data_IF_728392759602
#
_entry.id   IF_728392759602
#
_cell.length_a   1.000
_cell.length_b   1.000
_cell.length_c   1.000
_cell.angle_alpha   90.00
_cell.angle_beta   90.00
_cell.angle_gamma   90.00
#
_symmetry.space_group_name_H-M   'P 1'
#
loop_
_entity.id
_entity.type
_entity.pdbx_description
1 polymer ?
#
# COMPACT_ATOMS: atom_id res chain seq x y z
N UNK A 1 -58.21 26.56 35.68
CA UNK A 1 -57.43 26.15 34.13
C UNK A 1 -56.01 25.42 34.83
N UNK A 2 -55.62 24.24 34.53
CA UNK A 2 -54.36 23.47 34.56
C UNK A 2 -53.30 24.54 34.04
N UNK A 3 -52.71 25.02 34.71
CA UNK A 3 -51.11 25.36 33.95
C UNK A 3 -50.14 24.37 33.71
N UNK A 4 -49.70 23.81 32.38
CA UNK A 4 -49.07 22.81 31.59
C UNK A 4 -47.32 23.52 31.75
N UNK A 5 -47.25 23.00 32.98
CA UNK A 5 -45.88 23.85 33.18
C UNK A 5 -44.56 22.80 32.21
N UNK A 6 -44.40 23.72 31.11
CA UNK A 6 -43.26 22.89 29.96
C UNK A 6 -41.96 22.19 30.64
N UNK A 7 -41.82 21.10 30.15
CA UNK A 7 -40.50 20.06 30.68
C UNK A 7 -39.10 21.21 30.31
N UNK A 8 -38.66 20.98 31.70
CA UNK A 8 -37.25 21.29 31.35
C UNK A 8 -35.67 21.54 30.14
N UNK A 9 -35.34 22.14 30.19
CA UNK A 9 -34.18 21.84 29.13
C UNK A 9 -33.32 21.37 29.92
N UNK A 10 -32.72 20.92 29.17
CA UNK A 10 -31.46 19.58 29.69
C UNK A 10 -30.37 19.76 28.72
N UNK A 11 -29.17 19.74 29.12
CA UNK A 11 -28.34 20.06 28.04
C UNK A 11 -27.78 18.81 27.82
N UNK A 12 -27.27 18.40 26.43
CA UNK A 12 -26.98 16.98 25.98
C UNK A 12 -25.79 17.71 25.33
N UNK A 13 -24.44 17.11 25.63
CA UNK A 13 -22.95 17.11 25.32
C UNK A 13 -22.51 15.67 24.87
N UNK A 14 -22.11 16.10 22.96
CA UNK A 14 -21.84 14.81 22.61
C UNK A 14 -20.31 14.97 22.01
N UNK A 15 -19.72 14.25 21.77
CA UNK A 15 -18.09 13.75 21.27
C UNK A 15 -17.79 13.06 20.66
N UNK A 16 -16.60 12.39 20.05
CA UNK A 16 -16.27 11.32 19.23
C UNK A 16 -15.06 11.38 19.34
N UNK A 17 -13.93 10.50 19.65
CA UNK A 17 -12.46 10.47 19.53
C UNK A 17 -11.87 10.59 18.24
N UNK A 18 -12.68 10.07 17.40
CA UNK A 18 -12.17 10.19 16.06
C UNK A 18 -13.52 10.40 14.76
N UNK A 19 -13.80 11.00 14.30
CA UNK A 19 -14.89 10.83 13.10
C UNK A 19 -16.18 12.56 13.77
N UNK A 20 -16.87 12.23 13.73
CA UNK A 20 -17.66 12.97 13.49
C UNK A 20 -19.16 12.43 14.34
N UNK A 21 -19.94 12.89 15.26
CA UNK A 21 -20.83 12.77 15.64
C UNK A 21 -22.49 13.87 15.05
N UNK A 22 -23.16 12.49 14.90
CA UNK A 22 -24.76 13.22 14.59
C UNK A 22 -25.77 13.42 15.83
N UNK A 23 -26.89 14.25 15.79
CA UNK A 23 -27.89 14.47 15.98
C UNK A 23 -29.13 14.65 15.55
N UNK A 24 -30.18 13.65 15.61
CA UNK A 24 -31.61 13.77 14.91
C UNK A 24 -31.02 14.25 13.00
N UNK A 25 -29.98 13.29 12.78
CA UNK A 25 -29.83 12.95 11.60
C UNK A 25 -28.77 14.76 10.96
N UNK A 26 -28.64 15.11 12.10
CA UNK A 26 -27.70 16.91 11.61
C UNK A 26 -26.08 16.27 12.30
N UNK A 27 -25.36 16.57 11.68
CA UNK A 27 -23.70 16.50 11.80
C UNK A 27 -23.53 18.07 13.22
N UNK A 28 -22.35 17.44 13.72
CA UNK A 28 -22.19 18.46 14.65
C UNK A 28 -20.23 18.57 14.98
N UNK A 29 -19.68 17.60 13.86
CA UNK A 29 -18.53 17.48 13.84
C UNK A 29 -18.30 16.34 14.56
N UNK A 30 -16.86 16.59 15.48
CA UNK A 30 -15.92 16.11 16.48
C UNK A 30 -16.69 15.92 17.63
N UNK A 31 -17.38 16.45 17.96
CA UNK A 31 -18.09 17.13 19.34
C UNK A 31 -18.94 18.54 19.00
N UNK A 32 -20.30 18.43 19.83
CA UNK A 32 -21.21 19.36 19.88
C UNK A 32 -22.12 19.43 20.83
N UNK A 33 -23.34 20.15 21.36
CA UNK A 33 -24.24 20.16 21.93
C UNK A 33 -25.65 20.82 21.63
N UNK A 34 -26.63 20.11 22.15
CA UNK A 34 -27.83 20.77 21.90
C UNK A 34 -28.33 21.14 23.51
N UNK A 35 -29.70 21.71 23.69
CA UNK A 35 -30.86 21.92 24.82
C UNK A 35 -31.94 21.11 23.78
N UNK A 36 -32.55 20.16 25.05
CA UNK A 36 -33.39 19.08 24.34
C UNK A 36 -34.46 18.91 25.56
N UNK A 37 -35.46 18.72 25.35
CA UNK A 37 -36.69 18.97 26.64
C UNK A 37 -36.78 18.00 27.34
N UNK A 38 -36.76 17.34 28.62
CA UNK A 38 -36.75 16.39 29.56
C UNK A 38 -37.97 15.60 29.45
N UNK A 39 -37.42 13.97 28.67
CA UNK A 39 -38.19 13.30 28.32
C UNK A 39 -38.22 13.54 26.30
N UNK A 40 -37.89 13.98 25.77
CA UNK A 40 -37.38 14.01 24.53
C UNK A 40 -37.00 12.85 24.26
N UNK A 41 -37.33 12.19 22.91
CA UNK A 41 -36.23 11.26 22.24
C UNK A 41 -35.52 11.92 21.57
N UNK A 42 -34.11 11.46 21.49
CA UNK A 42 -32.97 11.77 20.59
C UNK A 42 -32.77 10.68 20.02
N UNK A 43 -31.97 10.65 18.30
CA UNK A 43 -31.42 9.56 17.80
C UNK A 43 -29.77 10.47 17.92
N UNK A 44 -28.84 9.70 18.53
CA UNK A 44 -27.21 10.11 18.37
C UNK A 44 -26.55 8.84 17.19
N UNK A 45 -26.05 9.62 16.23
CA UNK A 45 -25.24 8.48 15.38
C UNK A 45 -23.80 8.96 15.83
N UNK A 46 -22.78 8.03 15.48
CA UNK A 46 -21.57 8.14 15.40
C UNK A 46 -21.10 7.51 14.05
N UNK A 47 -19.92 8.18 13.52
CA UNK A 47 -19.82 8.19 12.11
C UNK A 47 -18.28 8.15 12.13
N UNK A 48 -17.71 6.71 12.26
CA UNK A 48 -15.73 6.70 12.59
C UNK A 48 -15.56 7.42 11.54
N UNK A 49 -14.31 8.25 11.83
CA UNK A 49 -13.30 8.22 10.51
C UNK A 49 -12.29 7.22 9.97
N UNK A 50 -12.27 7.43 8.98
CA UNK A 50 -11.36 6.97 8.04
C UNK A 50 -10.43 6.03 8.71
N UNK A 51 -10.26 4.48 8.84
CA UNK A 51 -9.36 3.74 9.58
C UNK A 51 -9.65 3.20 11.18
N UNK A 52 -11.16 3.72 11.33
CA UNK A 52 -11.58 3.82 12.65
C UNK A 52 -12.98 3.06 12.72
N UNK A 53 -12.99 2.61 13.57
CA UNK A 53 -14.39 1.69 14.10
C UNK A 53 -15.09 1.89 15.89
N UNK A 54 -16.43 2.21 15.59
CA UNK A 54 -16.73 2.65 16.25
C UNK A 54 -16.76 1.24 17.65
N UNK A 55 -16.30 1.75 18.55
CA UNK A 55 -16.55 0.45 19.92
C UNK A 55 -17.44 0.91 20.67
N UNK A 56 -18.20 2.30 21.34
CA UNK A 56 -19.76 2.12 22.04
C UNK A 56 -19.93 3.76 22.56
N UNK A 57 -21.27 4.13 23.20
CA UNK A 57 -21.21 5.02 23.22
C UNK A 57 -21.17 4.98 25.15
N UNK A 58 -20.19 6.07 25.63
CA UNK A 58 -20.09 6.02 27.13
C UNK A 58 -20.46 7.29 27.42
N UNK A 59 -20.97 6.78 29.02
CA UNK A 59 -21.75 7.79 29.46
C UNK A 59 -20.72 8.04 31.14
N UNK A 60 -19.82 8.99 31.28
CA UNK A 60 -18.70 8.43 32.13
C UNK A 60 -18.02 7.78 31.81
N UNK A 61 -17.48 6.54 32.96
CA UNK A 61 -16.66 5.51 32.47
C UNK A 61 -17.72 3.75 31.99
N UNK A 62 -19.15 3.91 31.86
CA UNK A 62 -19.94 2.92 31.54
C UNK A 62 -20.22 3.18 30.12
N UNK A 63 -20.43 2.15 29.12
CA UNK A 63 -20.78 1.82 27.59
C UNK A 63 -22.68 1.35 28.02
N UNK A 64 -22.77 2.62 27.80
CA UNK A 64 -24.50 2.98 27.65
C UNK A 64 -24.95 2.38 26.35
N UNK A 65 -24.49 2.23 25.27
CA UNK A 65 -24.92 1.25 24.25
C UNK A 65 -23.46 1.02 23.38
N UNK A 66 -23.64 -0.54 22.52
CA UNK A 66 -22.75 -0.89 21.30
C UNK A 66 -23.15 0.15 20.34
N UNK A 67 -24.43 0.06 19.99
CA UNK A 67 -24.67 0.49 18.43
C UNK A 67 -24.18 1.87 18.25
N UNK A 68 -23.82 2.28 16.68
CA UNK A 68 -23.62 3.38 16.60
C UNK A 68 -24.56 4.43 16.35
N UNK A 69 -25.94 4.08 16.39
CA UNK A 69 -26.81 4.85 16.48
C UNK A 69 -27.79 4.27 17.31
N UNK A 70 -27.88 5.20 18.16
CA UNK A 70 -28.54 5.19 19.77
C UNK A 70 -29.79 5.79 19.92
N UNK A 71 -30.68 5.45 20.41
CA UNK A 71 -32.15 6.36 20.52
C UNK A 71 -32.50 6.26 22.41
N UNK A 72 -32.57 7.50 22.95
CA UNK A 72 -32.80 7.22 24.15
C UNK A 72 -33.32 8.17 24.43
N UNK A 73 -34.69 8.23 25.63
CA UNK A 73 -35.10 9.99 26.10
C UNK A 73 -33.95 10.57 27.04
N UNK A 74 -34.07 12.03 26.88
CA UNK A 74 -33.21 12.55 27.80
C UNK A 74 -33.94 12.98 29.01
N UNK A 75 -33.54 12.21 30.21
CA UNK A 75 -34.06 12.66 31.14
C UNK A 75 -33.32 13.51 32.17
N UNK A 76 -32.01 14.27 32.11
CA UNK A 76 -31.55 15.05 32.73
C UNK A 76 -29.96 14.98 31.67
N UNK A 77 -29.30 16.49 32.34
CA UNK A 77 -28.03 16.23 31.66
C UNK A 77 -27.09 15.34 31.03
N UNK A 78 -26.45 15.35 29.94
CA UNK A 78 -26.18 13.83 29.08
C UNK A 78 -24.90 14.37 28.68
N UNK A 79 -23.91 13.49 29.02
CA UNK A 79 -22.58 13.59 28.28
C UNK A 79 -22.68 12.23 27.36
N UNK A 80 -22.35 12.59 26.08
CA UNK A 80 -22.27 10.56 25.18
C UNK A 80 -20.66 10.94 25.06
N UNK A 81 -19.90 10.12 24.76
CA UNK A 81 -18.76 10.34 24.11
C UNK A 81 -18.89 8.97 23.52
N UNK A 82 -18.80 9.13 21.97
CA UNK A 82 -18.26 8.14 21.17
C UNK A 82 -17.24 7.14 21.52
N UNK A 83 -16.43 5.79 21.42
CA UNK A 83 -15.04 5.81 21.28
C UNK A 83 -14.88 5.22 19.87
N UNK A 84 -14.18 5.01 19.08
CA UNK A 84 -13.29 4.35 18.45
C UNK A 84 -12.01 3.57 18.47
N UNK A 85 -11.54 2.61 17.89
CA UNK A 85 -10.37 2.05 17.85
C UNK A 85 -9.95 1.58 16.35
N UNK A 86 -8.49 1.85 15.95
CA UNK A 86 -7.94 1.99 14.84
C UNK A 86 -7.87 0.72 14.47
N UNK A 87 -8.56 0.52 13.28
CA UNK A 87 -8.53 -0.80 12.33
C UNK A 87 -7.08 -0.77 11.28
N UNK A 88 -6.33 0.19 11.22
CA UNK A 88 -5.30 0.63 10.48
C UNK A 88 -4.44 -0.65 10.70
N UNK A 89 -3.55 -0.92 9.76
CA UNK A 89 -2.22 -1.92 9.61
C UNK A 89 -1.21 -1.21 8.89
N UNK A 90 -0.08 -1.58 9.32
CA UNK A 90 1.11 -1.12 8.87
C UNK A 90 1.67 -1.70 7.29
N UNK A 91 2.16 -1.38 6.11
CA UNK A 91 2.50 -1.85 4.90
C UNK A 91 3.52 -1.05 5.12
N UNK A 92 4.98 -1.99 4.74
CA UNK A 92 5.94 -1.64 4.24
C UNK A 92 6.47 -2.78 3.09
N UNK A 93 7.04 -1.93 2.12
CA UNK A 93 7.14 -2.74 1.33
C UNK A 93 8.17 -1.98 0.55
N UNK A 94 9.67 -3.24 0.11
CA UNK A 94 11.13 -2.91 -0.32
C UNK A 94 11.36 -3.90 -1.54
N UNK A 95 12.15 -2.93 -2.24
CA UNK A 95 12.63 -3.75 -3.34
C UNK A 95 13.87 -3.59 -3.15
N UNK A 96 14.75 -5.06 -3.04
CA UNK A 96 15.93 -5.17 -3.11
C UNK A 96 16.91 -5.61 -4.31
N UNK A 97 18.55 -5.86 -4.32
CA UNK A 97 18.94 -5.81 -5.10
C UNK A 97 19.21 -5.27 -6.39
N UNK A 98 18.60 -3.90 -6.46
CA UNK A 98 18.57 -3.30 -7.41
C UNK A 98 17.30 -2.54 -8.00
N UNK A 99 16.23 -3.03 -6.98
CA UNK A 99 14.93 -2.90 -7.49
C UNK A 99 14.46 -1.85 -7.20
N UNK A 100 13.03 -1.38 -8.03
CA UNK A 100 12.30 0.14 -7.26
C UNK A 100 10.88 -0.66 -7.45
N UNK A 101 10.48 -0.14 -5.84
CA UNK A 101 8.85 0.23 -6.06
C UNK A 101 8.57 0.89 -6.82
N UNK A 102 7.12 0.92 -7.61
CA UNK A 102 6.35 2.04 -7.89
C UNK A 102 5.13 1.96 -8.22
N UNK A 103 4.21 2.99 -7.59
CA UNK A 103 2.93 3.32 -7.25
C UNK A 103 1.93 4.13 -7.86
N UNK A 104 1.29 4.62 -7.92
CA UNK A 104 1.12 5.97 -7.92
C UNK A 104 0.99 7.24 -7.41
N UNK A 105 1.66 6.79 -6.18
CA UNK A 105 2.06 7.74 -5.43
C UNK A 105 4.20 7.78 -5.06
N UNK A 106 5.04 6.99 -5.37
CA UNK A 106 6.21 6.91 -5.10
C UNK A 106 6.67 6.14 -6.36
N UNK A 107 8.12 6.13 -6.29
CA UNK A 107 9.52 5.64 -7.45
C UNK A 107 10.41 5.47 -6.15
N UNK A 108 10.87 4.88 -5.79
CA UNK A 108 11.95 4.49 -4.96
C UNK A 108 12.17 2.81 -4.57
N UNK A 109 13.02 2.82 -3.60
CA UNK A 109 13.29 1.68 -3.10
C UNK A 109 12.85 0.77 -1.77
N UNK A 110 12.05 1.87 -1.41
CA UNK A 110 10.90 1.43 -0.54
C UNK A 110 9.91 2.45 -0.29
N UNK A 111 8.35 1.53 0.22
CA UNK A 111 7.42 2.52 0.30
C UNK A 111 6.32 2.05 2.02
N UNK A 112 5.96 3.03 2.53
CA UNK A 112 5.20 2.69 3.46
C UNK A 112 3.77 3.11 3.62
N UNK A 113 3.15 2.83 3.98
CA UNK A 113 1.51 3.39 4.30
C UNK A 113 0.97 2.32 5.60
N UNK A 114 -0.53 2.80 5.80
CA UNK A 114 -0.97 2.22 6.75
C UNK A 114 -2.60 2.14 5.56
N UNK A 115 -3.21 0.56 6.07
CA UNK A 115 -4.28 0.56 5.30
C UNK A 115 -5.73 -0.15 6.23
N UNK A 116 -6.61 -0.22 6.03
CA UNK A 116 -7.79 -0.50 6.88
C UNK A 116 -8.09 -2.27 6.16
N UNK A 117 -8.22 -2.97 7.21
CA UNK A 117 -8.53 -4.27 6.99
C UNK A 117 -9.55 -4.53 5.77
N UNK A 118 -9.40 -5.52 5.05
CA UNK A 118 -9.83 -5.46 3.91
C UNK A 118 -9.76 -4.84 2.64
N UNK A 119 -8.63 -3.55 2.85
CA UNK A 119 -8.48 -2.77 1.71
C UNK A 119 -7.33 -3.66 0.93
N UNK A 120 -7.44 -3.21 -0.59
CA UNK A 120 -6.17 -3.75 -1.68
C UNK A 120 -5.52 -2.74 -2.18
N UNK A 121 -4.28 -3.07 -2.39
CA UNK A 121 -3.03 -2.35 -2.93
C UNK A 121 -2.60 -2.96 -3.78
N UNK A 122 -2.56 -1.93 -4.95
CA UNK A 122 -1.51 -2.84 -5.89
C UNK A 122 -0.11 -1.75 -6.28
N UNK A 123 0.89 -3.01 -6.31
CA UNK A 123 2.20 -2.74 -6.51
C UNK A 123 3.03 -2.89 -6.92
N UNK A 124 4.00 -2.34 -7.68
CA UNK A 124 4.43 -2.95 -9.24
C UNK A 124 6.13 -2.88 -8.73
N UNK A 125 7.37 -4.00 -8.84
CA UNK A 125 8.68 -3.75 -8.58
C UNK A 125 9.37 -3.79 -10.08
N UNK A 126 10.16 -2.53 -10.47
CA UNK A 126 10.69 -2.69 -11.48
C UNK A 126 12.21 -2.89 -11.33
N UNK A 127 12.78 -3.71 -12.01
CA UNK A 127 14.26 -3.77 -12.12
C UNK A 127 15.01 -3.00 -12.52
N UNK A 128 15.91 -2.19 -12.11
CA UNK A 128 17.18 -1.58 -12.51
C UNK A 128 17.95 -2.50 -13.75
N UNK A 129 18.46 -1.65 -14.79
CA UNK A 129 19.11 -2.20 -15.83
C UNK A 129 20.18 -3.03 -15.22
N UNK A 130 20.29 -4.19 -15.78
CA UNK A 130 21.24 -5.24 -15.62
C UNK A 130 20.51 -5.95 -14.53
N UNK A 131 19.42 -5.99 -14.10
CA UNK A 131 18.67 -6.87 -13.16
C UNK A 131 17.63 -7.45 -13.89
N UNK A 132 17.29 -9.13 -13.24
CA UNK A 132 15.61 -9.41 -13.38
C UNK A 132 14.89 -9.39 -12.17
N UNK A 133 13.63 -9.05 -12.44
CA UNK A 133 13.02 -9.81 -11.03
C UNK A 133 12.75 -10.84 -11.02
N UNK A 134 13.17 -11.44 -9.51
CA UNK A 134 13.09 -12.89 -9.29
C UNK A 134 11.79 -13.30 -8.76
N UNK A 135 11.64 -12.69 -7.46
CA UNK A 135 9.87 -12.99 -6.06
C UNK A 135 9.67 -11.67 -5.96
N UNK A 136 8.67 -12.28 -4.99
CA UNK A 136 8.39 -10.96 -4.13
C UNK A 136 8.53 -12.51 -3.25
N UNK A 137 8.38 -11.80 -1.57
CA UNK A 137 8.05 -12.33 -0.27
C UNK A 137 7.11 -11.29 0.28
N UNK A 138 6.16 -11.83 0.94
CA UNK A 138 5.36 -11.27 1.58
C UNK A 138 4.89 -12.21 3.22
N UNK A 139 5.31 -11.53 3.87
CA UNK A 139 5.65 -12.11 5.46
C UNK A 139 6.17 -13.32 5.23
N UNK A 140 7.33 -13.82 4.74
CA UNK A 140 8.18 -14.87 4.59
C UNK A 140 7.44 -15.65 3.92
N UNK A 141 6.16 -15.71 3.28
CA UNK A 141 5.66 -16.81 2.14
C UNK A 141 5.97 -16.10 0.75
N UNK A 142 6.75 -16.71 -0.24
CA UNK A 142 7.03 -16.60 -1.35
C UNK A 142 5.72 -16.56 -2.07
N UNK A 143 6.37 -15.65 -3.51
CA UNK A 143 5.24 -15.45 -4.50
C UNK A 143 5.93 -15.32 -6.01
N UNK A 144 5.64 -16.17 -6.69
CA UNK A 144 6.77 -16.74 -8.08
C UNK A 144 6.68 -15.23 -8.85
N UNK A 145 7.70 -15.62 -9.73
CA UNK A 145 8.06 -14.86 -10.54
C UNK A 145 7.55 -14.07 -12.19
N UNK A 146 6.60 -14.82 -12.00
CA UNK A 146 5.74 -14.46 -13.61
C UNK A 146 4.97 -12.80 -13.78
N UNK A 147 5.23 -12.32 -12.06
CA UNK A 147 4.33 -10.73 -12.33
C UNK A 147 5.34 -9.73 -11.36
N UNK A 148 5.62 -9.12 -11.81
CA UNK A 148 6.45 -7.63 -11.19
C UNK A 148 5.32 -6.90 -10.55
N UNK A 149 3.94 -7.38 -10.58
CA UNK A 149 2.84 -6.74 -9.75
C UNK A 149 2.33 -7.52 -8.90
N UNK A 150 1.97 -7.17 -7.96
CA UNK A 150 1.13 -8.37 -6.92
C UNK A 150 0.02 -7.46 -5.79
N UNK A 151 -1.26 -7.86 -5.80
CA UNK A 151 -2.13 -7.34 -4.77
C UNK A 151 -1.98 -7.77 -3.65
N UNK A 152 -1.90 -6.89 -2.58
CA UNK A 152 -1.97 -6.77 -1.21
C UNK A 152 -2.76 -6.63 -0.51
N UNK A 153 -3.71 -7.78 -0.11
CA UNK A 153 -5.33 -7.92 0.69
C UNK A 153 -4.88 -7.20 2.20
N UNK A 154 -4.94 -6.43 2.91
CA UNK A 154 -5.01 -5.60 3.98
C UNK A 154 -5.95 -7.00 5.55
N UNK A 155 -5.06 -7.83 5.75
CA UNK A 155 -4.95 -8.77 6.67
C UNK A 155 -5.32 -8.11 8.59
N UNK A 156 -5.67 -8.71 9.38
CA UNK A 156 -5.37 -8.47 10.47
C UNK A 156 -4.43 -8.21 11.47
N UNK A 157 -3.05 -8.13 10.56
CA UNK A 157 -1.37 -8.10 11.65
C UNK A 157 -0.91 -7.81 10.21
N UNK A 158 0.68 -6.30 10.30
CA UNK A 158 0.87 -5.64 9.22
C UNK A 158 1.51 -6.55 8.20
N UNK A 159 1.75 -5.97 7.10
CA UNK A 159 2.46 -6.64 6.14
C UNK A 159 3.93 -6.01 5.69
N UNK A 160 5.22 -7.19 5.72
CA UNK A 160 6.29 -6.53 5.14
C UNK A 160 6.42 -7.78 3.31
N UNK A 161 6.46 -6.79 2.47
CA UNK A 161 6.61 -6.93 1.42
C UNK A 161 8.04 -6.74 0.63
N UNK A 162 8.86 -7.93 0.31
CA UNK A 162 10.16 -8.03 -0.36
C UNK A 162 9.91 -8.10 -2.00
N UNK A 163 10.45 -7.65 -2.70
CA UNK A 163 11.01 -7.77 -4.20
C UNK A 163 12.40 -8.41 -3.87
N UNK A 164 12.66 -9.29 -4.80
CA UNK A 164 13.86 -8.95 -5.14
C UNK A 164 14.28 -9.25 -6.24
N UNK A 165 15.46 -9.09 -6.71
CA UNK A 165 15.90 -8.79 -8.14
C UNK A 165 17.23 -10.08 -8.38
N UNK A 166 17.58 -10.33 -8.98
CA UNK A 166 18.57 -11.27 -9.78
C UNK A 166 19.57 -10.25 -10.60
N UNK A 167 20.70 -10.32 -10.41
CA UNK A 167 21.61 -9.77 -11.20
C UNK A 167 21.57 -10.49 -12.66
N UNK A 168 20.93 -9.78 -13.86
CA UNK A 168 21.30 -10.52 -15.44
C UNK A 168 22.83 -11.25 -15.43
N UNK A 169 22.63 -12.60 -15.70
CA UNK A 169 23.81 -12.86 -15.66
C UNK A 169 24.82 -13.14 -16.91
N UNK A 170 25.69 -12.35 -16.55
CA UNK A 170 26.68 -11.81 -18.08
C UNK A 170 27.28 -13.24 -18.97
N UNK A 171 26.66 -13.23 -19.99
CA UNK A 171 27.19 -14.52 -20.76
C UNK A 171 28.93 -13.98 -21.09
N UNK A 172 29.81 -14.71 -21.59
CA UNK A 172 31.07 -14.64 -22.61
C UNK A 172 30.69 -14.77 -23.52
N UNK A 173 30.42 -13.89 -24.74
CA UNK A 173 30.70 -14.16 -26.45
C UNK A 173 32.32 -13.97 -26.12
N UNK A 174 32.25 -15.38 -27.04
CA UNK A 174 33.80 -15.92 -27.13
C UNK A 174 33.96 -15.97 -29.04
N UNK A 175 34.67 -15.30 -29.90
CA UNK A 175 34.62 -15.62 -31.48
C UNK A 175 36.17 -15.82 -31.31
N UNK A 176 36.68 -16.93 -32.08
CA UNK A 176 37.57 -17.07 -33.23
C UNK A 176 37.92 -17.42 -33.70
N UNK A 177 38.79 -16.60 -34.83
CA UNK A 177 39.17 -16.84 -36.04
C UNK A 177 40.59 -18.12 -35.98
N UNK A 178 40.26 -18.74 -37.37
CA UNK A 178 41.62 -19.83 -37.62
C UNK A 178 41.82 -19.05 -39.42
N UNK A 179 43.06 -18.95 -39.00
CA UNK A 179 43.55 -18.56 -40.52
C UNK A 179 43.03 -17.46 -41.25
N UNK A 180 42.82 -16.39 -40.29
CA UNK A 180 42.27 -15.33 -40.55
C UNK A 180 41.81 -14.32 -39.24
N UNK A 181 41.94 -12.99 -39.37
CA UNK A 181 41.49 -11.98 -37.96
C UNK A 181 39.72 -11.77 -38.11
N UNK A 182 39.65 -11.74 -37.09
CA UNK A 182 37.98 -10.89 -36.43
C UNK A 182 38.17 -9.84 -36.36
N UNK A 183 36.81 -9.45 -37.13
CA UNK A 183 37.02 -7.35 -36.82
C UNK A 183 35.39 -7.44 -36.55
N UNK A 184 35.37 -6.83 -35.21
CA UNK A 184 33.81 -6.77 -34.31
C UNK A 184 33.97 -5.20 -33.93
N UNK A 185 32.57 -4.48 -34.66
CA UNK A 185 31.96 -3.19 -34.05
C UNK A 185 32.85 -2.40 -35.20
N UNK A 186 33.52 -2.60 -36.31
CA UNK A 186 34.71 -2.25 -37.20
C UNK A 186 35.73 -2.15 -36.79
N UNK A 187 36.09 -2.89 -35.57
CA UNK A 187 37.81 -2.67 -35.23
C UNK A 187 38.41 -4.39 -35.01
N UNK A 188 39.05 -4.28 -35.66
CA UNK A 188 40.17 -5.47 -35.55
C UNK A 188 40.66 -6.19 -34.25
N UNK A 189 40.21 -7.47 -34.15
CA UNK A 189 40.60 -7.67 -32.36
C UNK A 189 41.48 -8.97 -32.86
N UNK A 190 42.61 -8.97 -34.20
CA UNK A 190 42.93 -10.29 -34.11
C UNK A 190 42.40 -12.13 -34.49
N UNK A 191 43.15 -12.62 -33.69
CA UNK A 191 42.20 -14.19 -33.78
C UNK A 191 41.29 -14.58 -32.93
N UNK A 192 41.54 -13.74 -31.76
CA UNK A 192 40.24 -13.75 -31.06
C UNK A 192 39.39 -12.48 -30.29
N UNK A 193 38.40 -12.88 -29.98
CA UNK A 193 37.54 -11.74 -29.52
C UNK A 193 36.82 -12.28 -28.49
N UNK A 194 37.10 -11.89 -27.03
CA UNK A 194 36.10 -12.27 -25.72
C UNK A 194 35.22 -10.76 -25.05
N UNK A 195 33.92 -11.21 -24.89
CA UNK A 195 33.33 -9.71 -24.22
C UNK A 195 32.39 -10.36 -23.13
N UNK A 196 32.09 -9.75 -22.33
CA UNK A 196 31.28 -9.70 -21.28
C UNK A 196 29.76 -9.46 -22.05
N UNK A 197 28.62 -10.05 -22.26
CA UNK A 197 27.59 -9.89 -22.88
C UNK A 197 26.32 -10.25 -22.17
N UNK A 198 25.40 -8.90 -22.00
CA UNK A 198 23.82 -8.92 -21.69
C UNK A 198 22.67 -9.49 -22.76
N UNK A 199 21.80 -9.54 -22.15
CA UNK A 199 20.40 -9.80 -22.93
C UNK A 199 20.28 -8.64 -23.64
N UNK A 200 20.25 -8.18 -24.79
CA UNK A 200 19.88 -7.28 -25.58
C UNK A 200 21.38 -6.69 -26.20
N UNK A 201 22.46 -6.67 -25.76
CA UNK A 201 23.56 -6.40 -26.58
C UNK A 201 23.74 -6.89 -28.13
N UNK A 202 24.14 -6.22 -28.90
CA UNK A 202 24.39 -6.06 -30.11
C UNK A 202 25.70 -5.97 -30.82
N UNK A 203 26.51 -7.11 -31.41
CA UNK A 203 27.43 -7.21 -31.78
C UNK A 203 27.85 -7.32 -33.38
N UNK A 204 28.26 -7.05 -34.57
CA UNK A 204 28.63 -6.84 -35.55
C UNK A 204 29.95 -7.54 -35.56
N UNK A 205 29.70 -9.38 -36.25
CA UNK A 205 31.03 -9.25 -36.34
C UNK A 205 31.15 -9.78 -37.98
N UNK A 206 32.56 -9.43 -38.03
CA UNK A 206 32.88 -9.84 -39.31
C UNK A 206 34.25 -10.70 -39.65
N UNK A 207 34.52 -11.86 -40.30
CA UNK A 207 35.31 -13.01 -40.37
C UNK A 207 36.58 -11.73 -41.43
N UNK A 208 37.65 -12.06 -41.37
CA UNK A 208 38.65 -11.36 -42.73
C UNK A 208 39.54 -12.29 -42.53
N UNK A 209 39.47 -13.37 -43.96
CA UNK A 209 40.72 -14.67 -43.95
C UNK A 209 41.78 -14.17 -44.48
N UNK A 210 42.63 -15.02 -43.94
CA UNK A 210 44.44 -14.23 -44.14
C UNK A 210 44.38 -14.80 -45.71
N UNK A 211 45.73 -13.80 -46.35
CA UNK A 211 45.90 -14.09 -47.35
C UNK A 211 46.30 -15.57 -48.14
N UNK A 212 45.70 -16.16 -49.05
CA UNK A 212 45.71 -17.46 -49.80
C UNK A 212 44.49 -18.47 -49.36
N UNK A 213 43.67 -17.97 -48.35
CA UNK A 213 42.03 -18.24 -47.47
C UNK A 213 41.12 -17.77 -48.11
N UNK A 214 39.98 -18.60 -48.64
CA UNK A 214 38.45 -17.96 -48.34
C UNK A 214 37.56 -18.41 -47.64
N UNK A 215 36.20 -18.35 -47.74
CA UNK A 215 35.49 -19.16 -47.08
C UNK A 215 34.57 -19.84 -47.91
N UNK A 216 34.28 -20.76 -47.24
CA UNK A 216 33.63 -21.70 -48.03
C UNK A 216 32.23 -21.27 -47.98
N UNK A 217 31.23 -21.58 -48.80
CA UNK A 217 29.93 -21.36 -48.71
C UNK A 217 28.69 -22.17 -48.58
#
# INVERSE_FOLDING_TARGET
>A
MASVVPAPARSLLLSIDKGIVELDGKSLGASGSAEVREGQRVVVKAVPAYGHMFRGWMSGDKIVSTSAEYEFPVQGDTILTAKTESTLRDVRIVAVNGGLIINSVNVGSEYETKLCLGEEFLVNAAPSPGYTFSNWDVNGKKYGTEYQSIRIVMGSSDILAVAYMTPMSESTLEVFAMNGTVEVNDKNEGTSFSAKASVGDVYTIVAIPDNGYSFDH
#
